data_IF_056372381570
#
_entry.id   IF_056372381570
#
_cell.length_a   1.000
_cell.length_b   1.000
_cell.length_c   1.000
_cell.angle_alpha   90.00
_cell.angle_beta   90.00
_cell.angle_gamma   90.00
#
_symmetry.space_group_name_H-M   'P 1'
#
loop_
_entity.id
_entity.type
_entity.pdbx_description
1 polymer ?
#
# COMPACT_ATOMS: atom_id res chain seq x y z
N UNK A 1 131.62 -66.03 134.34
CA UNK A 1 130.92 -64.59 134.11
C UNK A 1 129.43 -64.80 134.21
N UNK A 2 128.81 -65.46 135.35
CA UNK A 2 127.57 -66.06 135.14
C UNK A 2 126.92 -65.79 136.66
N UNK A 3 126.84 -64.01 136.19
CA UNK A 3 125.90 -63.32 137.15
C UNK A 3 125.19 -62.57 136.85
N UNK A 4 125.46 -61.75 135.35
CA UNK A 4 125.04 -60.67 134.72
C UNK A 4 123.64 -61.22 134.37
N UNK A 5 123.53 -62.34 133.70
CA UNK A 5 122.51 -62.87 132.58
C UNK A 5 121.44 -63.08 133.33
N UNK A 6 121.54 -63.35 135.07
CA UNK A 6 120.66 -64.18 136.00
C UNK A 6 119.67 -62.59 136.43
N UNK A 7 120.46 -61.85 136.71
CA UNK A 7 119.87 -60.39 137.19
C UNK A 7 118.76 -59.79 135.97
N UNK A 8 119.62 -59.73 134.47
CA UNK A 8 118.92 -59.65 133.48
C UNK A 8 117.34 -60.26 133.05
N UNK A 9 117.83 -61.60 133.30
CA UNK A 9 116.40 -62.29 133.03
C UNK A 9 115.15 -61.89 134.05
N UNK A 10 115.81 -61.96 135.77
CA UNK A 10 115.25 -61.42 136.86
C UNK A 10 113.92 -60.03 136.12
N UNK A 11 114.39 -59.20 135.79
CA UNK A 11 114.10 -57.98 135.40
C UNK A 11 113.23 -57.67 134.26
N UNK A 12 113.60 -58.67 133.16
CA UNK A 12 112.60 -59.39 132.01
C UNK A 12 111.61 -59.77 132.61
N UNK A 13 111.53 -60.98 133.53
CA UNK A 13 109.67 -61.73 134.15
C UNK A 13 109.56 -60.52 135.04
N UNK A 14 110.10 -59.84 135.98
CA UNK A 14 109.00 -58.42 136.24
C UNK A 14 108.67 -57.45 135.19
N UNK A 15 109.40 -57.25 134.34
CA UNK A 15 108.68 -56.31 133.39
C UNK A 15 107.67 -56.71 132.36
N UNK A 16 107.75 -57.87 132.06
CA UNK A 16 106.72 -58.86 131.48
C UNK A 16 105.62 -59.21 132.24
N UNK A 17 105.81 -59.81 133.41
CA UNK A 17 104.75 -59.84 134.85
C UNK A 17 103.97 -58.40 134.82
N UNK A 18 104.50 -56.88 134.58
CA UNK A 18 103.70 -55.85 134.77
C UNK A 18 102.90 -55.38 133.78
N UNK A 19 103.25 -55.42 132.65
CA UNK A 19 102.99 -55.09 131.09
C UNK A 19 101.58 -56.32 130.78
N UNK A 20 101.43 -57.23 131.23
CA UNK A 20 100.71 -57.97 130.90
C UNK A 20 99.22 -58.24 132.02
N UNK A 21 99.15 -57.24 132.75
CA UNK A 21 97.74 -57.28 133.74
C UNK A 21 97.10 -55.71 133.49
N UNK A 22 97.80 -54.89 132.43
CA UNK A 22 96.96 -53.33 132.39
C UNK A 22 96.02 -53.38 131.20
N UNK A 23 95.24 -54.03 130.47
CA UNK A 23 94.52 -54.23 129.45
C UNK A 23 93.19 -54.78 129.63
N UNK A 24 92.60 -54.32 130.30
CA UNK A 24 90.88 -54.66 131.21
C UNK A 24 90.14 -53.44 130.77
N UNK A 25 89.12 -52.80 129.59
CA UNK A 25 88.62 -52.28 129.86
C UNK A 25 86.79 -52.60 130.59
N UNK A 26 86.48 -51.79 131.63
CA UNK A 26 85.44 -52.40 132.57
C UNK A 26 84.50 -52.98 130.97
N UNK A 27 83.71 -54.37 131.14
CA UNK A 27 82.53 -54.90 130.65
C UNK A 27 81.31 -53.61 130.70
N UNK A 28 81.25 -53.09 131.60
CA UNK A 28 79.61 -52.49 131.31
C UNK A 28 79.85 -50.74 130.38
N UNK A 29 81.20 -50.22 131.02
CA UNK A 29 81.38 -48.96 129.68
C UNK A 29 81.60 -49.74 128.53
N UNK A 30 82.01 -50.79 128.05
CA UNK A 30 82.29 -51.25 126.91
C UNK A 30 80.41 -51.57 125.97
N UNK A 31 79.20 -52.60 127.21
CA UNK A 31 78.32 -52.49 127.09
C UNK A 31 76.90 -50.79 126.25
N UNK A 32 77.91 -50.06 127.44
CA UNK A 32 77.10 -48.99 127.42
C UNK A 32 77.20 -48.27 126.24
N UNK A 33 78.68 -48.40 125.88
CA UNK A 33 78.99 -47.43 124.46
C UNK A 33 78.75 -48.52 122.92
N UNK A 34 78.29 -49.67 123.76
CA UNK A 34 77.60 -50.84 122.30
C UNK A 34 76.30 -50.04 122.07
N UNK A 35 75.48 -50.33 123.28
CA UNK A 35 74.16 -49.70 123.16
C UNK A 35 73.96 -48.80 122.90
N UNK A 36 74.55 -47.44 123.28
CA UNK A 36 74.41 -46.29 122.05
C UNK A 36 74.76 -45.72 120.98
N UNK A 37 76.21 -46.58 120.59
CA UNK A 37 76.20 -47.23 119.12
C UNK A 37 75.39 -47.58 117.84
N UNK A 38 74.67 -49.18 118.77
CA UNK A 38 73.39 -49.54 118.22
C UNK A 38 72.08 -48.69 118.74
N UNK A 39 72.07 -47.55 119.13
CA UNK A 39 70.91 -46.69 119.08
C UNK A 39 71.02 -45.83 117.96
N UNK A 40 72.19 -44.95 118.16
CA UNK A 40 72.38 -44.46 116.97
C UNK A 40 72.25 -44.68 115.28
N UNK A 41 73.00 -46.54 115.47
CA UNK A 41 72.88 -46.90 114.35
C UNK A 41 71.37 -46.99 114.18
N UNK A 42 70.45 -47.64 114.94
CA UNK A 42 69.29 -47.68 114.51
C UNK A 42 68.33 -46.54 113.96
N UNK A 43 69.03 -45.38 114.60
CA UNK A 43 68.14 -44.15 114.21
C UNK A 43 68.73 -43.40 112.96
N UNK A 44 70.31 -43.88 112.66
CA UNK A 44 70.56 -43.67 111.20
C UNK A 44 70.02 -44.27 110.36
N UNK A 45 69.73 -45.86 110.67
CA UNK A 45 68.79 -46.57 109.59
C UNK A 45 67.42 -46.45 109.76
N UNK A 46 66.53 -45.78 110.43
CA UNK A 46 65.41 -44.68 110.33
C UNK A 46 65.20 -43.78 109.55
N UNK A 47 66.59 -42.72 109.91
CA UNK A 47 66.55 -41.39 108.99
C UNK A 47 67.14 -42.26 107.62
N UNK A 48 67.83 -42.68 107.45
CA UNK A 48 68.31 -43.13 106.04
C UNK A 48 67.17 -43.95 105.51
N UNK A 49 66.10 -44.64 105.85
CA UNK A 49 64.85 -45.14 105.29
C UNK A 49 63.67 -44.05 104.96
N UNK A 50 63.83 -43.11 105.67
CA UNK A 50 62.61 -41.73 105.75
C UNK A 50 63.56 -41.31 104.70
N UNK A 51 65.11 -40.93 104.55
CA UNK A 51 65.31 -39.97 103.25
C UNK A 51 64.96 -40.55 102.03
N UNK A 52 65.30 -42.03 102.13
CA UNK A 52 65.26 -42.65 100.92
C UNK A 52 63.40 -42.52 100.58
N UNK A 53 63.14 -43.26 101.55
CA UNK A 53 61.37 -42.59 100.87
C UNK A 53 61.40 -41.20 100.51
N UNK A 54 61.54 -39.76 101.22
CA UNK A 54 61.29 -38.73 100.55
C UNK A 54 61.89 -38.51 99.21
N UNK A 55 63.22 -39.31 98.98
CA UNK A 55 63.63 -38.98 97.41
C UNK A 55 62.69 -39.48 96.77
N UNK A 56 62.05 -40.80 96.99
CA UNK A 56 61.37 -41.34 96.05
C UNK A 56 60.37 -40.82 95.80
N UNK A 57 59.58 -39.97 97.12
CA UNK A 57 58.46 -39.16 96.82
C UNK A 57 58.66 -37.96 95.96
N UNK A 58 59.75 -37.50 96.54
CA UNK A 58 60.50 -36.07 95.34
C UNK A 58 60.43 -36.34 94.32
N UNK A 59 60.92 -37.65 93.85
CA UNK A 59 61.14 -38.24 91.85
C UNK A 59 59.96 -38.45 91.94
N UNK A 60 58.86 -38.48 92.17
CA UNK A 60 57.45 -39.14 91.55
C UNK A 60 56.38 -37.77 91.21
N UNK A 61 56.81 -36.82 92.76
CA UNK A 61 56.37 -35.11 92.44
C UNK A 61 56.85 -34.46 91.22
N UNK A 62 58.16 -34.88 90.73
CA UNK A 62 59.06 -34.05 90.13
C UNK A 62 58.71 -34.42 88.69
N UNK A 63 58.32 -36.14 88.58
CA UNK A 63 58.02 -36.67 87.05
C UNK A 63 56.52 -36.28 87.21
N UNK A 64 55.59 -36.12 88.06
CA UNK A 64 54.04 -35.23 87.72
C UNK A 64 54.15 -34.23 86.83
N UNK A 65 55.14 -33.23 87.97
CA UNK A 65 55.24 -32.00 87.82
C UNK A 65 55.61 -31.40 86.44
N UNK A 66 56.66 -32.63 85.47
CA UNK A 66 57.09 -32.55 83.90
C UNK A 66 55.98 -32.82 83.28
N UNK A 67 55.29 -34.04 83.79
CA UNK A 67 54.17 -34.24 83.10
C UNK A 67 52.79 -33.19 82.83
N UNK A 68 52.74 -32.63 83.72
CA UNK A 68 51.44 -31.73 83.92
C UNK A 68 52.37 -30.27 83.24
N UNK A 69 53.82 -29.88 83.02
CA UNK A 69 54.18 -28.63 82.69
C UNK A 69 53.70 -28.94 81.47
N UNK A 70 54.49 -30.03 80.89
CA UNK A 70 54.42 -30.41 79.14
C UNK A 70 52.68 -30.57 78.99
N UNK A 71 51.89 -31.08 79.56
CA UNK A 71 50.38 -31.66 78.96
C UNK A 71 50.44 -29.51 78.96
N UNK A 72 50.43 -28.93 79.74
CA UNK A 72 50.49 -26.93 79.78
C UNK A 72 50.83 -26.69 78.62
N UNK A 73 51.72 -26.95 78.37
CA UNK A 73 52.36 -26.72 76.95
C UNK A 73 51.66 -26.77 75.49
N UNK A 74 51.19 -28.25 75.76
CA UNK A 74 51.02 -28.76 73.99
C UNK A 74 49.27 -28.12 74.41
N UNK A 75 48.67 -28.01 75.85
CA UNK A 75 47.29 -27.30 75.41
C UNK A 75 47.19 -25.52 74.95
N UNK A 76 48.67 -25.01 75.42
CA UNK A 76 48.58 -23.73 74.86
C UNK A 76 49.24 -23.54 73.81
N UNK A 77 49.93 -24.58 72.76
CA UNK A 77 50.70 -24.80 71.35
C UNK A 77 48.66 -25.43 70.66
N UNK A 78 48.08 -25.77 71.34
CA UNK A 78 46.76 -26.42 70.69
C UNK A 78 45.51 -25.24 70.85
N UNK A 79 45.84 -23.96 72.03
CA UNK A 79 44.95 -23.31 71.72
C UNK A 79 45.37 -22.32 70.90
N UNK A 80 46.75 -21.99 70.08
CA UNK A 80 46.90 -20.68 69.91
C UNK A 80 46.72 -21.29 68.27
N UNK A 81 47.10 -22.44 68.26
CA UNK A 81 46.26 -23.26 66.44
C UNK A 81 45.02 -23.14 66.45
N UNK A 82 44.05 -23.49 67.33
CA UNK A 82 42.82 -23.20 67.45
C UNK A 82 42.36 -21.75 67.30
N UNK A 83 43.43 -21.24 68.05
CA UNK A 83 42.48 -19.65 67.52
C UNK A 83 43.01 -19.08 66.23
N UNK A 84 43.94 -19.62 65.81
CA UNK A 84 44.36 -19.44 64.30
C UNK A 84 43.57 -19.58 63.30
N UNK A 85 43.26 -21.07 63.40
CA UNK A 85 41.99 -21.80 62.73
C UNK A 85 40.75 -20.60 62.64
N UNK A 86 40.39 -20.45 64.13
CA UNK A 86 39.31 -19.78 63.80
C UNK A 86 39.02 -18.32 63.54
N UNK A 87 40.43 -17.28 63.51
CA UNK A 87 40.65 -16.16 62.77
C UNK A 87 40.69 -16.36 61.34
N UNK A 88 41.16 -17.65 60.70
CA UNK A 88 40.71 -17.69 59.27
C UNK A 88 39.52 -18.32 58.81
N UNK A 89 39.11 -18.89 59.87
CA UNK A 89 37.75 -19.16 59.38
C UNK A 89 36.85 -17.83 59.29
N UNK A 90 36.55 -17.06 60.35
CA UNK A 90 36.00 -16.07 60.82
C UNK A 90 36.31 -15.10 59.23
N UNK A 91 37.47 -15.19 58.67
CA UNK A 91 38.13 -14.21 57.38
C UNK A 91 37.04 -14.96 56.28
N UNK A 92 37.32 -16.39 56.28
CA UNK A 92 36.38 -17.11 55.26
C UNK A 92 35.41 -16.83 55.25
N UNK A 93 34.08 -16.50 55.98
CA UNK A 93 33.09 -16.21 56.17
C UNK A 93 32.72 -14.80 55.70
N UNK A 94 33.81 -14.00 56.52
CA UNK A 94 32.87 -12.44 55.87
C UNK A 94 33.50 -12.80 54.27
N UNK A 95 34.20 -13.43 53.60
CA UNK A 95 34.34 -13.29 52.10
C UNK A 95 33.09 -13.88 51.47
N UNK A 96 32.86 -15.10 52.23
CA UNK A 96 31.75 -15.73 51.64
C UNK A 96 30.53 -15.02 51.40
N UNK A 97 30.07 -14.26 52.84
CA UNK A 97 28.60 -13.56 53.07
C UNK A 97 28.83 -12.14 51.85
N UNK A 98 30.00 -11.99 51.59
CA UNK A 98 30.60 -10.53 50.73
C UNK A 98 30.03 -11.06 49.29
N UNK A 99 30.62 -12.77 49.00
CA UNK A 99 29.94 -12.85 47.61
C UNK A 99 29.03 -13.07 47.49
N UNK A 100 28.12 -13.72 48.27
CA UNK A 100 26.80 -13.59 48.68
C UNK A 100 25.68 -12.71 48.30
N UNK A 101 26.53 -11.76 49.07
CA UNK A 101 25.62 -10.41 49.12
C UNK A 101 25.74 -9.85 46.95
N UNK A 102 27.25 -10.06 46.86
CA UNK A 102 27.11 -9.76 45.62
C UNK A 102 26.74 -10.56 44.50
N UNK A 103 26.77 -12.17 44.80
CA UNK A 103 25.57 -12.77 43.69
C UNK A 103 24.18 -12.74 43.66
N UNK A 104 23.24 -11.98 44.81
CA UNK A 104 22.62 -11.88 45.26
C UNK A 104 21.93 -10.32 44.26
N UNK A 105 22.76 -9.34 44.59
CA UNK A 105 22.59 -8.02 44.33
C UNK A 105 22.89 -8.47 42.52
N UNK A 106 23.82 -9.42 41.73
CA UNK A 106 23.85 -9.46 40.47
C UNK A 106 22.92 -9.92 40.27
N UNK A 107 22.23 -11.24 40.80
CA UNK A 107 20.91 -11.55 40.31
C UNK A 107 19.91 -10.99 40.03
N UNK A 108 19.45 -10.60 41.03
CA UNK A 108 18.45 -9.50 41.35
C UNK A 108 18.50 -8.70 40.36
N UNK A 109 20.01 -7.59 39.82
CA UNK A 109 19.69 -7.18 38.54
C UNK A 109 19.86 -7.58 37.14
N UNK A 110 19.51 -8.84 37.08
CA UNK A 110 20.04 -9.90 35.84
C UNK A 110 18.04 -10.06 35.98
N UNK A 111 17.28 -10.47 36.89
CA UNK A 111 16.11 -11.00 36.54
C UNK A 111 15.55 -8.82 36.30
N UNK A 112 15.62 -8.23 37.14
CA UNK A 112 15.33 -6.85 36.41
C UNK A 112 15.24 -6.40 35.44
N UNK A 113 16.48 -6.99 34.86
CA UNK A 113 17.05 -6.52 33.24
C UNK A 113 16.31 -7.64 32.12
N UNK A 114 16.18 -8.82 32.29
CA UNK A 114 15.06 -9.46 31.68
C UNK A 114 13.51 -9.23 32.19
N UNK A 115 13.26 -8.81 32.98
CA UNK A 115 11.81 -8.88 33.09
C UNK A 115 11.91 -7.35 32.44
N UNK A 116 12.46 -6.28 32.44
CA UNK A 116 12.29 -5.10 31.73
C UNK A 116 12.38 -5.50 30.20
N UNK A 117 13.18 -6.22 29.62
CA UNK A 117 13.19 -6.82 28.24
C UNK A 117 12.17 -7.50 27.97
N UNK A 118 11.74 -8.55 28.02
CA UNK A 118 10.27 -9.51 28.22
C UNK A 118 9.19 -8.26 28.12
N UNK A 119 8.82 -7.53 28.87
CA UNK A 119 8.08 -6.27 28.75
C UNK A 119 8.29 -5.40 27.65
N UNK A 120 9.41 -4.80 27.23
CA UNK A 120 9.92 -4.41 25.88
C UNK A 120 9.09 -5.42 24.85
N UNK A 121 9.83 -6.32 24.90
CA UNK A 121 9.34 -7.19 23.51
C UNK A 121 8.02 -7.42 23.38
N UNK A 122 7.32 -7.82 24.45
CA UNK A 122 5.74 -7.99 24.54
C UNK A 122 5.17 -6.92 24.11
N UNK A 123 5.80 -5.60 24.00
CA UNK A 123 5.01 -4.32 23.81
C UNK A 123 5.31 -4.48 22.37
N UNK A 124 6.74 -4.61 21.76
CA UNK A 124 6.84 -4.36 20.59
C UNK A 124 5.66 -5.39 19.54
N UNK A 125 6.06 -6.64 20.30
CA UNK A 125 5.12 -7.44 19.34
C UNK A 125 3.68 -7.40 19.53
N UNK A 126 2.81 -6.91 20.62
CA UNK A 126 1.65 -6.24 20.33
C UNK A 126 1.83 -4.75 19.26
N UNK A 127 2.54 -4.31 19.71
CA UNK A 127 2.15 -2.88 18.76
C UNK A 127 2.44 -3.69 16.92
N UNK A 128 3.35 -4.37 17.00
CA UNK A 128 3.69 -4.97 15.45
C UNK A 128 2.65 -6.01 14.76
N UNK A 129 1.58 -6.69 15.82
CA UNK A 129 0.57 -7.00 15.50
C UNK A 129 -0.53 -6.80 15.31
N UNK A 130 -0.99 -5.21 15.66
CA UNK A 130 -2.05 -4.36 15.54
C UNK A 130 -1.54 -3.29 14.41
N UNK A 131 -0.01 -3.32 14.02
CA UNK A 131 0.21 -2.59 12.72
C UNK A 131 -0.02 -4.01 11.79
N UNK A 132 -0.08 -4.82 11.68
CA UNK A 132 0.02 -6.08 11.10
C UNK A 132 -1.57 -6.09 10.43
N UNK A 133 -2.54 -6.03 11.49
CA UNK A 133 -4.03 -6.14 11.18
C UNK A 133 -3.81 -5.07 10.20
N UNK A 134 -3.53 -3.75 10.77
CA UNK A 134 -4.46 -2.65 10.00
C UNK A 134 -3.79 -2.80 8.73
N UNK A 135 -3.14 -2.84 8.28
CA UNK A 135 -2.20 -2.93 7.01
C UNK A 135 -3.15 -4.17 6.73
N UNK A 136 -3.54 -5.39 6.92
CA UNK A 136 -3.86 -6.75 6.14
C UNK A 136 -5.32 -6.16 5.96
N UNK A 137 -5.88 -5.40 6.94
CA UNK A 137 -7.31 -4.47 6.41
C UNK A 137 -7.34 -3.40 5.48
N UNK A 138 -6.11 -2.50 5.50
CA UNK A 138 -5.81 -1.35 4.11
C UNK A 138 -5.72 -2.66 2.90
N UNK A 139 -4.98 -3.61 2.93
CA UNK A 139 -4.94 -4.40 1.86
C UNK A 139 -5.50 -5.16 0.95
N UNK A 140 -6.83 -5.25 1.95
CA UNK A 140 -8.21 -6.20 1.52
C UNK A 140 -9.03 -5.05 0.87
N UNK A 141 -9.01 -3.79 1.55
CA UNK A 141 -9.91 -2.77 1.18
C UNK A 141 -9.30 -1.99 -0.31
N UNK A 142 -7.92 -1.93 -0.17
CA UNK A 142 -7.57 -1.53 -1.87
C UNK A 142 -7.79 -2.97 -3.07
N UNK A 143 -7.54 -4.07 -2.61
CA UNK A 143 -8.24 -5.09 -3.36
C UNK A 143 -9.43 -4.83 -4.02
N UNK A 144 -10.18 -4.67 -3.03
CA UNK A 144 -12.30 -4.78 -3.75
C UNK A 144 -12.01 -3.18 -4.53
N UNK A 145 -11.14 -2.34 -4.09
CA UNK A 145 -11.32 -0.96 -4.78
C UNK A 145 -10.66 -1.33 -6.27
N UNK A 146 -9.47 -1.75 -6.70
CA UNK A 146 -9.49 -2.29 -7.86
C UNK A 146 -9.95 -3.33 -8.63
N UNK A 147 -10.54 -4.62 -7.52
CA UNK A 147 -11.49 -5.14 -8.45
C UNK A 147 -12.45 -4.53 -8.84
N UNK A 148 -12.96 -3.43 -8.50
CA UNK A 148 -14.27 -2.64 -8.73
C UNK A 148 -13.22 -1.75 -9.90
N UNK A 149 -12.70 -1.08 -9.61
CA UNK A 149 -11.96 -0.06 -10.96
C UNK A 149 -12.07 -0.99 -12.12
N UNK A 150 -11.12 -2.29 -12.03
CA UNK A 150 -11.30 -2.94 -13.26
C UNK A 150 -12.88 -3.57 -13.98
N UNK A 151 -13.80 -4.03 -13.09
CA UNK A 151 -14.98 -3.90 -13.49
C UNK A 151 -15.67 -2.92 -14.47
N UNK A 152 -15.25 -1.85 -13.56
CA UNK A 152 -15.86 -0.09 -14.45
C UNK A 152 -15.25 -0.14 -15.81
N UNK A 153 -14.00 -0.18 -15.57
CA UNK A 153 -13.03 -0.20 -16.90
C UNK A 153 -13.26 -1.32 -18.16
N UNK A 154 -13.85 -2.24 -17.66
CA UNK A 154 -14.21 -3.75 -18.34
C UNK A 154 -15.88 -2.96 -19.55
N UNK A 155 -16.48 -2.60 -18.37
CA UNK A 155 -17.43 -2.15 -18.87
C UNK A 155 -17.85 -0.88 -19.51
N UNK A 156 -16.70 0.24 -19.30
CA UNK A 156 -16.61 1.34 -20.17
C UNK A 156 -15.97 1.18 -21.80
N UNK A 157 -15.50 0.00 -21.88
CA UNK A 157 -14.51 -0.25 -22.81
C UNK A 157 -15.53 -1.10 -23.77
N UNK A 158 -16.34 -1.90 -23.09
CA UNK A 158 -17.50 -2.97 -23.99
C UNK A 158 -18.35 -1.56 -24.41
N UNK A 159 -19.00 -0.29 -23.08
CA UNK A 159 -19.61 0.97 -24.11
C UNK A 159 -19.24 1.50 -24.85
N UNK A 160 -18.19 1.63 -24.91
CA UNK A 160 -17.30 2.70 -26.12
C UNK A 160 -17.16 1.55 -27.13
N UNK A 161 -16.93 0.39 -27.43
CA UNK A 161 -16.73 -0.69 -28.29
C UNK A 161 -18.49 -0.81 -29.11
N UNK A 162 -19.49 -0.99 -28.26
CA UNK A 162 -20.86 -0.56 -28.64
C UNK A 162 -21.12 0.53 -29.41
N UNK A 163 -20.38 1.67 -29.31
CA UNK A 163 -21.04 3.14 -29.76
C UNK A 163 -20.30 3.28 -30.61
N UNK A 164 -19.08 2.58 -30.75
CA UNK A 164 -18.33 2.90 -32.16
C UNK A 164 -18.99 2.33 -33.26
N UNK A 165 -18.72 0.90 -33.14
CA UNK A 165 -19.51 0.03 -34.20
C UNK A 165 -21.00 0.83 -34.28
N UNK A 166 -21.68 1.64 -33.64
CA UNK A 166 -23.10 2.05 -34.38
C UNK A 166 -22.63 3.69 -34.62
N UNK A 167 -21.53 4.15 -34.10
CA UNK A 167 -21.22 5.36 -35.40
C UNK A 167 -20.23 4.61 -36.56
N UNK A 168 -19.76 3.74 -37.27
CA UNK A 168 -19.52 2.78 -38.02
C UNK A 168 -20.82 2.54 -38.99
N UNK A 169 -21.78 1.89 -38.45
CA UNK A 169 -23.41 1.78 -39.19
C UNK A 169 -23.81 2.90 -39.70
N UNK A 170 -23.73 3.89 -38.62
CA UNK A 170 -24.48 5.36 -39.34
C UNK A 170 -23.29 6.10 -40.37
N UNK A 171 -22.07 5.75 -40.04
CA UNK A 171 -21.46 6.68 -41.16
C UNK A 171 -21.28 5.90 -42.39
N UNK A 172 -21.70 4.20 -43.01
CA UNK A 172 -21.72 3.75 -43.84
C UNK A 172 -23.56 4.23 -44.02
N UNK A 173 -24.42 4.16 -43.37
CA UNK A 173 -25.73 4.58 -43.93
C UNK A 173 -25.82 6.09 -44.24
N UNK A 174 -24.76 6.92 -43.99
CA UNK A 174 -25.02 8.64 -44.41
C UNK A 174 -23.57 8.27 -45.43
N UNK A 175 -22.77 7.27 -45.69
CA UNK A 175 -21.77 7.45 -47.08
C UNK A 175 -23.13 6.59 -48.06
N UNK A 176 -23.97 5.83 -48.06
CA UNK A 176 -24.81 5.17 -48.82
C UNK A 176 -25.95 6.52 -49.39
N UNK A 177 -26.49 6.89 -48.27
CA UNK A 177 -27.51 8.35 -48.23
C UNK A 177 -27.45 9.08 -49.44
N UNK A 178 -26.23 9.49 -49.44
CA UNK A 178 -25.02 10.71 -49.90
C UNK A 178 -24.88 10.24 -51.36
N UNK A 179 -24.52 9.00 -51.48
CA UNK A 179 -24.43 8.17 -53.16
C UNK A 179 -25.74 8.78 -53.84
N UNK A 180 -26.26 7.63 -53.19
CA UNK A 180 -28.07 7.74 -53.70
C UNK A 180 -29.02 9.59 -53.96
N UNK A 181 -28.56 10.33 -53.52
CA UNK A 181 -28.78 11.69 -53.20
C UNK A 181 -27.95 12.37 -54.62
N UNK A 182 -26.75 11.79 -54.78
CA UNK A 182 -25.81 12.23 -55.48
C UNK A 182 -26.08 11.85 -57.31
N UNK A 183 -25.99 10.62 -56.93
CA UNK A 183 -26.88 9.94 -58.42
C UNK A 183 -28.07 10.02 -58.90
N UNK A 184 -28.82 10.51 -58.08
CA UNK A 184 -30.05 11.10 -58.43
C UNK A 184 -30.25 12.79 -59.11
N UNK A 185 -29.34 13.58 -58.22
CA UNK A 185 -28.95 14.90 -58.47
C UNK A 185 -28.44 14.63 -60.37
N UNK A 186 -27.81 13.38 -60.16
CA UNK A 186 -27.01 13.72 -61.62
C UNK A 186 -27.72 13.39 -62.42
N UNK A 187 -29.14 12.11 -62.45
CA UNK A 187 -30.23 11.89 -63.57
C UNK A 187 -30.57 13.43 -63.86
N UNK A 188 -31.52 13.67 -62.89
CA UNK A 188 -32.15 15.01 -63.02
C UNK A 188 -31.32 16.25 -63.70
N UNK A 189 -30.24 16.31 -63.71
CA UNK A 189 -29.80 17.12 -64.41
C UNK A 189 -28.88 17.04 -66.03
N UNK A 190 -28.99 15.41 -65.74
CA UNK A 190 -28.80 15.35 -67.12
C UNK A 190 -29.74 14.91 -68.23
N UNK A 191 -31.35 15.00 -68.08
CA UNK A 191 -32.22 14.96 -68.38
C UNK A 191 -32.52 16.21 -68.63
N UNK A 192 -32.11 17.51 -67.98
CA UNK A 192 -32.43 19.02 -68.64
C UNK A 192 -31.79 19.35 -69.09
N UNK A 193 -30.10 19.38 -69.32
CA UNK A 193 -29.01 19.47 -69.99
C UNK A 193 -29.45 19.76 -71.40
N UNK A 194 -30.24 19.18 -72.18
CA UNK A 194 -30.65 18.97 -73.84
C UNK A 194 -31.73 19.89 -73.98
N UNK A 195 -31.84 21.12 -72.98
CA UNK A 195 -33.24 22.17 -72.94
C UNK A 195 -32.74 23.29 -73.02
N UNK A 196 -31.47 23.17 -72.62
CA UNK A 196 -30.53 24.76 -72.78
C UNK A 196 -30.43 25.54 -74.25
N UNK A 197 -31.34 26.69 -74.32
CA UNK A 197 -31.03 27.31 -75.73
C UNK A 197 -32.43 27.40 -76.19
N UNK A 198 -33.67 26.36 -75.91
CA UNK A 198 -34.99 26.60 -76.37
C UNK A 198 -35.70 27.68 -76.08
N UNK A 199 -35.20 28.92 -75.49
CA UNK A 199 -36.06 29.70 -74.82
C UNK A 199 -36.14 29.35 -73.33
N UNK A 200 -35.34 28.14 -72.96
CA UNK A 200 -35.27 28.27 -71.31
C UNK A 200 -34.12 28.14 -70.76
N UNK A 201 -33.99 28.75 -69.72
CA UNK A 201 -32.66 28.48 -68.86
C UNK A 201 -32.76 27.67 -67.41
N UNK A 202 -31.68 26.80 -67.71
CA UNK A 202 -31.44 25.74 -66.76
C UNK A 202 -30.20 26.59 -65.75
N UNK A 203 -30.54 26.27 -64.38
CA UNK A 203 -29.63 26.99 -63.43
C UNK A 203 -30.05 25.69 -62.12
N UNK A 204 -28.50 25.80 -61.49
CA UNK A 204 -28.46 24.41 -60.30
C UNK A 204 -28.06 24.97 -59.13
N UNK A 205 -29.26 24.95 -58.11
CA UNK A 205 -29.01 26.00 -56.76
C UNK A 205 -29.46 24.69 -55.43
N UNK A 206 -28.78 24.82 -54.81
CA UNK A 206 -29.16 24.36 -53.52
C UNK A 206 -29.67 22.64 -53.31
N UNK A 207 -29.23 21.69 -54.59
CA UNK A 207 -29.74 20.86 -54.84
C UNK A 207 -30.62 20.51 -55.52
N UNK A 208 -31.15 21.43 -56.08
CA UNK A 208 -32.46 21.92 -57.12
C UNK A 208 -31.89 22.15 -58.58
N UNK A 209 -32.76 21.75 -59.24
CA UNK A 209 -32.80 21.88 -60.93
C UNK A 209 -34.26 23.37 -61.33
N UNK A 210 -33.67 24.46 -61.89
CA UNK A 210 -34.50 25.72 -61.48
C UNK A 210 -34.60 25.67 -63.48
N UNK A 211 -36.28 25.42 -63.74
CA UNK A 211 -36.13 25.56 -65.56
C UNK A 211 -36.85 27.29 -65.61
N UNK A 212 -36.14 28.10 -65.52
CA UNK A 212 -36.62 29.48 -65.92
C UNK A 212 -37.31 29.71 -67.26
N UNK A 213 -38.18 30.14 -67.37
CA UNK A 213 -38.45 30.71 -68.73
C UNK A 213 -39.38 32.35 -68.65
N UNK A 214 -38.65 33.13 -69.43
CA UNK A 214 -38.98 34.85 -69.83
C UNK A 214 -40.35 34.42 -69.87
N UNK A 215 -40.86 35.67 -69.28
CA UNK A 215 -42.83 35.65 -69.59
C UNK A 215 -43.17 36.37 -70.46
N UNK A 216 -42.20 36.87 -71.02
CA UNK A 216 -42.97 37.60 -72.78
C UNK A 216 -42.48 36.37 -73.17
N UNK A 217 -41.98 34.72 -73.41
CA UNK A 217 -42.16 34.42 -74.30
C UNK A 217 -43.38 33.16 -73.78
N UNK A 218 -44.01 33.28 -72.67
CA UNK A 218 -45.15 32.89 -72.25
C UNK A 218 -46.35 33.46 -72.06
N UNK A 219 -46.71 34.64 -71.67
CA UNK A 219 -47.92 35.50 -71.35
C UNK A 219 -47.88 36.74 -71.94
N UNK A 220 -48.79 37.00 -72.89
CA UNK A 220 -48.96 38.45 -72.88
C UNK A 220 -49.50 39.33 -71.69
N UNK A 221 -49.19 40.81 -71.43
CA UNK A 221 -49.44 41.81 -70.36
C UNK A 221 -50.84 41.15 -69.94
N UNK A 222 -51.12 40.97 -68.59
CA UNK A 222 -52.07 41.14 -67.47
C UNK A 222 -52.82 39.60 -68.10
N UNK A 223 -52.48 38.50 -69.29
CA UNK A 223 -53.25 37.56 -69.71
C UNK A 223 -52.60 36.17 -68.58
N UNK A 224 -53.31 35.18 -68.35
CA UNK A 224 -52.83 34.17 -67.88
C UNK A 224 -52.74 32.82 -69.14
N UNK A 225 -53.32 33.39 -70.21
CA UNK A 225 -52.93 32.59 -71.43
C UNK A 225 -51.80 31.98 -71.98
N UNK A 226 -51.32 30.81 -72.08
CA UNK A 226 -49.78 30.91 -73.02
C UNK A 226 -49.45 31.08 -74.10
N UNK A 227 -48.49 31.77 -74.47
CA UNK A 227 -48.30 31.68 -76.05
C UNK A 227 -47.94 30.40 -76.46
N UNK A 228 -48.24 30.15 -78.34
CA UNK A 228 -48.07 29.00 -78.86
C UNK A 228 -46.55 28.48 -78.78
N UNK A 229 -45.68 29.43 -78.61
CA UNK A 229 -44.32 29.30 -78.50
C UNK A 229 -43.62 28.61 -77.28
N UNK A 230 -44.60 29.43 -76.38
CA UNK A 230 -44.30 28.65 -74.94
C UNK A 230 -45.36 27.24 -74.77
N UNK A 231 -46.31 27.28 -75.27
CA UNK A 231 -46.85 25.62 -75.33
C UNK A 231 -46.36 25.17 -76.02
N UNK A 232 -45.29 24.71 -77.36
CA UNK A 232 -44.27 23.95 -77.89
C UNK A 232 -43.16 23.74 -76.43
N UNK A 233 -42.30 24.41 -76.08
CA UNK A 233 -41.80 24.52 -75.15
C UNK A 233 -42.11 23.69 -73.73
N UNK A 234 -43.13 24.11 -73.25
CA UNK A 234 -43.88 23.07 -71.94
C UNK A 234 -44.01 22.02 -72.77
N UNK A 235 -44.40 21.68 -73.69
CA UNK A 235 -44.79 19.99 -74.52
C UNK A 235 -43.64 19.02 -74.25
N UNK A 236 -42.45 19.93 -74.75
CA UNK A 236 -41.13 19.20 -74.35
C UNK A 236 -40.85 18.91 -73.49
N UNK A 237 -40.62 19.76 -72.59
CA UNK A 237 -40.21 19.68 -71.21
C UNK A 237 -41.73 18.67 -70.50
N UNK A 238 -42.62 18.33 -70.80
CA UNK A 238 -43.60 17.60 -70.19
C UNK A 238 -42.96 16.40 -70.96
N UNK A 239 -42.92 15.64 -72.17
CA UNK A 239 -42.49 14.73 -72.32
C UNK A 239 -40.91 14.21 -71.78
N UNK A 240 -39.96 14.84 -71.31
CA UNK A 240 -38.92 14.56 -70.48
C UNK A 240 -39.76 14.17 -69.20
N UNK A 241 -39.63 15.16 -68.41
CA UNK A 241 -40.91 14.97 -67.23
C UNK A 241 -41.68 13.55 -66.78
N UNK A 242 -42.13 13.19 -68.26
CA UNK A 242 -42.93 11.98 -68.06
C UNK A 242 -42.26 11.12 -68.42
N UNK A 243 -41.07 10.74 -68.74
CA UNK A 243 -40.10 9.38 -68.56
C UNK A 243 -38.91 9.43 -67.61
N UNK A 244 -39.14 10.53 -66.36
CA UNK A 244 -38.36 10.35 -65.22
C UNK A 244 -39.64 10.87 -64.30
N UNK A 245 -40.09 9.59 -63.28
CA UNK A 245 -41.13 9.50 -62.67
C UNK A 245 -40.19 9.73 -61.36
N UNK A 246 -39.17 10.09 -61.37
CA UNK A 246 -38.66 9.86 -59.85
C UNK A 246 -38.34 11.77 -59.73
N UNK A 247 -38.81 12.56 -60.61
CA UNK A 247 -38.67 13.77 -60.07
C UNK A 247 -40.00 14.78 -59.91
N UNK A 248 -40.38 15.51 -58.80
CA UNK A 248 -40.80 16.35 -58.49
C UNK A 248 -40.80 17.53 -59.11
N UNK A 249 -42.00 18.17 -59.30
CA UNK A 249 -42.19 19.36 -60.24
C UNK A 249 -42.97 20.50 -59.25
N UNK A 250 -43.06 21.75 -58.85
CA UNK A 250 -42.78 22.60 -58.37
C UNK A 250 -42.76 23.50 -59.69
N UNK A 251 -44.31 24.48 -59.57
CA UNK A 251 -44.31 25.34 -60.30
C UNK A 251 -44.26 27.02 -59.82
N UNK A 252 -43.53 28.06 -59.80
CA UNK A 252 -43.83 29.17 -58.73
C UNK A 252 -43.85 30.01 -60.43
N UNK A 253 -45.43 30.62 -59.87
CA UNK A 253 -45.24 32.25 -60.74
C UNK A 253 -45.09 33.21 -60.00
N UNK A 254 -44.16 34.52 -60.58
CA UNK A 254 -43.90 35.79 -59.57
C UNK A 254 -44.41 36.45 -60.65
N UNK A 255 -44.51 38.44 -59.99
CA UNK A 255 -44.76 38.94 -61.08
C UNK A 255 -44.05 40.04 -60.21
N UNK A 256 -44.15 41.22 -61.24
CA UNK A 256 -43.79 42.63 -60.86
C UNK A 256 -44.20 43.10 -59.75
N UNK A 257 -43.66 44.30 -59.68
CA UNK A 257 -44.03 45.57 -58.47
C UNK A 257 -45.36 46.78 -58.89
N UNK A 258 -46.01 46.33 -60.16
CA UNK A 258 -47.08 47.32 -60.70
C UNK A 258 -48.09 46.39 -60.32
N UNK A 259 -49.18 47.22 -59.77
CA UNK A 259 -50.53 46.57 -59.31
C UNK A 259 -51.54 46.53 -60.48
N UNK A 260 -52.11 44.91 -60.45
CA UNK A 260 -53.32 44.62 -61.21
C UNK A 260 -54.78 45.23 -61.37
N UNK A 261 -55.00 46.18 -62.24
CA UNK A 261 -55.96 46.98 -62.49
C UNK A 261 -57.13 46.38 -61.76
N UNK A 262 -57.92 46.64 -61.05
CA UNK A 262 -59.37 46.08 -60.80
C UNK A 262 -60.51 46.39 -61.69
N UNK A 263 -60.74 45.55 -61.91
CA UNK A 263 -62.02 45.05 -63.15
C UNK A 263 -62.05 43.35 -63.57
N UNK A 264 -61.83 41.94 -62.95
CA UNK A 264 -61.87 40.66 -64.12
C UNK A 264 -61.51 40.21 -62.27
N UNK A 265 -61.88 38.70 -62.82
CA UNK A 265 -61.82 37.51 -61.97
C UNK A 265 -60.24 37.19 -60.81
N UNK A 266 -59.13 38.29 -61.51
CA UNK A 266 -58.23 38.30 -60.63
C UNK A 266 -58.06 39.22 -59.70
N UNK A 267 -57.85 39.04 -57.84
CA UNK A 267 -58.23 40.54 -56.90
C UNK A 267 -56.32 40.84 -56.93
N UNK A 268 -55.79 40.56 -57.26
CA UNK A 268 -54.01 40.97 -56.68
C UNK A 268 -52.91 40.58 -57.83
N UNK A 269 -51.67 40.68 -57.54
CA UNK A 269 -50.38 39.64 -58.23
C UNK A 269 -50.46 38.35 -57.18
N UNK A 270 -51.13 37.98 -56.41
CA UNK A 270 -50.54 36.59 -55.55
C UNK A 270 -51.83 35.72 -56.87
N UNK A 271 -52.83 35.97 -56.99
CA UNK A 271 -53.47 35.76 -57.78
C UNK A 271 -53.36 35.22 -59.08
N UNK A 272 -52.84 36.48 -60.17
CA UNK A 272 -51.82 36.80 -61.29
C UNK A 272 -51.06 35.54 -61.11
N UNK A 273 -49.89 35.44 -60.09
CA UNK A 273 -49.11 34.47 -59.71
C UNK A 273 -49.32 32.74 -60.23
N UNK A 274 -50.35 32.50 -59.09
CA UNK A 274 -51.05 31.10 -58.61
C UNK A 274 -51.44 30.85 -60.38
N UNK A 275 -52.42 31.62 -60.66
CA UNK A 275 -53.11 31.57 -61.85
C UNK A 275 -52.15 30.88 -63.54
N UNK A 276 -51.00 31.76 -63.19
CA UNK A 276 -50.11 31.61 -64.25
C UNK A 276 -49.68 30.29 -64.19
N UNK A 277 -48.91 30.20 -63.29
CA UNK A 277 -48.10 28.87 -62.60
C UNK A 277 -49.42 27.55 -62.65
N UNK A 278 -50.54 27.47 -62.62
CA UNK A 278 -51.56 26.71 -63.01
C UNK A 278 -51.85 26.55 -64.37
N UNK A 279 -51.71 27.72 -64.81
CA UNK A 279 -52.05 27.06 -66.79
C UNK A 279 -50.90 26.64 -67.39
N UNK A 280 -49.73 27.12 -66.73
CA UNK A 280 -47.99 25.84 -67.08
C UNK A 280 -48.56 24.85 -66.85
N UNK A 281 -48.92 24.24 -65.17
CA UNK A 281 -49.35 22.75 -65.11
C UNK A 281 -50.32 22.41 -65.91
N UNK A 282 -51.82 22.69 -66.13
CA UNK A 282 -52.65 22.49 -67.68
C UNK A 282 -51.92 22.05 -68.68
N UNK A 283 -50.98 22.68 -68.92
CA UNK A 283 -50.35 22.60 -70.39
C UNK A 283 -49.18 21.34 -70.05
N UNK A 284 -48.42 20.90 -69.03
CA UNK A 284 -47.41 20.17 -68.45
C UNK A 284 -48.65 18.76 -68.62
N UNK A 285 -49.73 18.81 -68.15
CA UNK A 285 -50.56 17.49 -68.16
C UNK A 285 -50.99 17.35 -69.35
N UNK A 286 -51.09 18.31 -70.62
CA UNK A 286 -52.21 18.07 -71.44
C UNK A 286 -51.53 16.65 -72.32
N UNK A 287 -51.66 15.63 -72.54
CA UNK A 287 -51.02 14.45 -73.63
C UNK A 287 -49.64 14.05 -73.04
N UNK A 288 -49.69 14.22 -71.82
CA UNK A 288 -47.71 14.01 -71.72
C UNK A 288 -47.77 12.90 -70.83
N UNK A 289 -48.78 12.20 -69.96
CA UNK A 289 -48.55 11.25 -69.19
C UNK A 289 -48.04 11.63 -67.95
N UNK A 290 -47.83 12.66 -66.76
CA UNK A 290 -47.34 13.13 -65.89
C UNK A 290 -48.09 12.49 -65.39
N UNK A 291 -47.88 11.94 -63.22
CA UNK A 291 -48.49 11.85 -62.38
C UNK A 291 -48.73 13.11 -62.09
N UNK A 292 -50.34 13.87 -61.84
CA UNK A 292 -50.62 15.14 -61.11
C UNK A 292 -50.29 14.76 -59.82
N UNK A 293 -49.92 13.92 -58.50
CA UNK A 293 -49.42 14.12 -57.74
C UNK A 293 -48.22 14.58 -57.65
N UNK A 294 -47.49 14.61 -58.54
CA UNK A 294 -45.89 15.08 -58.63
C UNK A 294 -45.90 16.49 -58.38
N UNK A 295 -47.08 17.03 -59.07
CA UNK A 295 -47.01 18.30 -59.38
C UNK A 295 -47.46 19.24 -58.43
N UNK A 296 -46.68 20.28 -57.90
CA UNK A 296 -47.21 21.56 -56.84
C UNK A 296 -47.08 22.65 -57.75
N UNK A 297 -48.24 23.82 -57.40
CA UNK A 297 -48.70 25.16 -57.69
C UNK A 297 -48.07 25.87 -56.41
N UNK A 298 -47.34 27.10 -56.88
CA UNK A 298 -46.98 28.21 -55.98
C UNK A 298 -47.15 29.09 -56.35
N UNK A 299 -47.77 30.43 -56.01
CA UNK A 299 -47.29 32.29 -56.30
C UNK A 299 -46.81 33.03 -55.58
N UNK A 300 -46.23 33.72 -55.50
CA UNK A 300 -45.07 34.52 -55.07
C UNK A 300 -45.03 35.70 -55.38
N UNK A 301 -46.10 36.27 -55.84
CA UNK A 301 -46.92 37.06 -56.20
C UNK A 301 -45.12 38.65 -56.70
N UNK A 302 -45.12 39.71 -56.61
CA UNK A 302 -44.14 40.61 -56.16
C UNK A 302 -43.08 40.17 -55.42
N UNK A 303 -43.06 39.69 -53.84
CA UNK A 303 -42.59 39.86 -53.27
C UNK A 303 -41.33 39.06 -52.91
N UNK A 304 -40.39 38.67 -54.17
CA UNK A 304 -39.76 37.43 -54.11
C UNK A 304 -38.91 38.41 -55.55
N UNK A 305 -38.27 39.47 -55.65
CA UNK A 305 -37.94 39.58 -57.01
C UNK A 305 -36.44 39.29 -56.91
N UNK A 306 -35.70 39.32 -58.41
CA UNK A 306 -34.54 39.02 -58.47
C UNK A 306 -33.84 39.91 -58.94
N UNK A 307 -34.01 40.89 -59.42
CA UNK A 307 -33.96 42.21 -59.90
C UNK A 307 -35.07 43.40 -58.75
N UNK A 308 -34.51 44.24 -58.16
CA UNK A 308 -34.84 44.43 -56.82
C UNK A 308 -34.88 46.24 -57.84
N UNK A 309 -34.24 46.63 -58.66
CA UNK A 309 -34.17 48.13 -59.61
C UNK A 309 -35.37 48.09 -60.00
N UNK A 310 -36.26 49.32 -60.10
CA UNK A 310 -37.66 49.87 -60.32
C UNK A 310 -37.23 49.98 -62.27
N UNK A 311 -36.71 49.50 -62.43
CA UNK A 311 -36.65 49.55 -63.50
C UNK A 311 -37.73 49.32 -65.31
N UNK A 312 -38.04 49.27 -66.10
CA UNK A 312 -38.52 48.83 -67.06
C UNK A 312 -38.30 46.85 -67.39
N UNK A 313 -36.69 47.19 -67.18
CA UNK A 313 -35.79 45.79 -67.41
C UNK A 313 -35.88 44.90 -66.27
N UNK A 314 -35.48 45.58 -64.91
CA UNK A 314 -35.80 44.71 -63.69
C UNK A 314 -37.68 44.28 -63.85
N UNK A 315 -38.11 44.93 -63.86
CA UNK A 315 -39.67 44.37 -63.89
C UNK A 315 -40.08 43.64 -65.30
N UNK A 316 -39.21 43.35 -66.17
CA UNK A 316 -39.40 42.29 -66.87
C UNK A 316 -38.57 41.00 -66.36
N UNK A 317 -37.43 40.96 -66.12
CA UNK A 317 -36.81 39.88 -65.26
C UNK A 317 -38.03 39.61 -64.03
N UNK A 318 -38.11 39.96 -63.21
CA UNK A 318 -39.31 39.88 -62.21
C UNK A 318 -40.37 39.00 -62.32
N UNK A 319 -41.12 39.32 -63.47
CA UNK A 319 -42.44 38.41 -64.40
C UNK A 319 -41.58 37.88 -64.85
N UNK A 320 -41.66 36.30 -64.26
CA UNK A 320 -41.47 34.95 -64.61
C UNK A 320 -41.58 33.87 -63.79
N UNK A 321 -41.73 32.67 -64.56
CA UNK A 321 -41.89 31.36 -63.96
C UNK A 321 -41.06 30.87 -63.75
N UNK A 322 -40.69 30.15 -62.55
CA UNK A 322 -39.62 28.89 -62.53
C UNK A 322 -40.35 27.68 -62.41
N UNK A 323 -39.95 27.02 -63.15
CA UNK A 323 -40.24 25.68 -62.77
C UNK A 323 -38.71 24.70 -62.05
N UNK A 324 -39.28 24.15 -60.60
CA UNK A 324 -38.01 23.70 -59.59
C UNK A 324 -38.67 22.48 -59.65
N UNK A 325 -37.38 21.33 -60.05
CA UNK A 325 -37.14 20.10 -60.34
C UNK A 325 -36.32 19.30 -58.88
N UNK A 326 -36.70 18.73 -58.37
CA UNK A 326 -36.24 18.15 -57.52
C UNK A 326 -36.98 16.73 -57.02
N UNK A 327 -35.68 15.91 -56.65
CA UNK A 327 -35.63 14.24 -57.12
C UNK A 327 -37.03 14.25 -55.73
N UNK A 328 -37.53 13.20 -56.06
CA UNK A 328 -38.39 12.26 -55.25
C UNK A 328 -37.64 11.64 -53.89
N UNK A 329 -37.93 12.07 -52.77
CA UNK A 329 -36.57 11.73 -51.79
C UNK A 329 -37.66 10.72 -50.84
N UNK A 330 -39.11 9.90 -51.43
CA UNK A 330 -39.75 9.09 -50.34
C UNK A 330 -39.20 8.35 -50.50
N UNK A 331 -38.08 7.32 -51.50
CA UNK A 331 -37.53 6.28 -51.29
C UNK A 331 -36.34 6.51 -50.35
N UNK A 332 -35.56 7.61 -50.31
CA UNK A 332 -34.57 7.97 -49.62
C UNK A 332 -35.00 7.72 -47.80
N UNK A 333 -35.96 8.56 -47.90
CA UNK A 333 -37.14 8.44 -46.51
C UNK A 333 -37.52 7.33 -45.79
N UNK A 334 -37.96 6.51 -46.81
CA UNK A 334 -38.21 4.98 -46.74
C UNK A 334 -36.98 4.21 -46.32
N UNK A 335 -36.48 4.65 -46.83
CA UNK A 335 -34.89 3.67 -46.10
C UNK A 335 -34.38 4.54 -44.63
N UNK A 336 -35.01 5.45 -43.86
CA UNK A 336 -34.75 5.89 -42.79
C UNK A 336 -36.21 5.72 -41.70
N UNK A 337 -36.74 4.70 -42.04
CA UNK A 337 -37.97 4.60 -40.95
C UNK A 337 -38.20 3.09 -40.94
N UNK A 338 -36.98 2.40 -41.30
CA UNK A 338 -36.41 1.08 -40.94
C UNK A 338 -35.44 0.89 -40.08
#
# INVERSE_FOLDING_TARGET
>A
MNRYVDMMKRILYIAIGMALLGSCVPSGKFSQQVDKSNSLQGERDVLMAENEFLTVENREMKAKFDEVEAKKEQFTEDSIRIHKQLEDLEKELVQLERKYADLESTHEALLRGNARETRRLLNELQTTQEDLATKQQLLKELEANVAGQRQDLNQLTAELEARNARLMEMEEMLYQKDRILDDLRQKVADALMGFEGQGLTVTRKNGKVYVSMDEKLLFKSGSTSVDPKGVQALRQLAQVLARNPEIDIMIEGHTDDVPFRKGASIKDNWDLSVLRATSIVRILLDGSGIDPTRLTVAGRGEFLPVDSANTPEARRTNRRTEIILSPDLSEVFRILEL
#
